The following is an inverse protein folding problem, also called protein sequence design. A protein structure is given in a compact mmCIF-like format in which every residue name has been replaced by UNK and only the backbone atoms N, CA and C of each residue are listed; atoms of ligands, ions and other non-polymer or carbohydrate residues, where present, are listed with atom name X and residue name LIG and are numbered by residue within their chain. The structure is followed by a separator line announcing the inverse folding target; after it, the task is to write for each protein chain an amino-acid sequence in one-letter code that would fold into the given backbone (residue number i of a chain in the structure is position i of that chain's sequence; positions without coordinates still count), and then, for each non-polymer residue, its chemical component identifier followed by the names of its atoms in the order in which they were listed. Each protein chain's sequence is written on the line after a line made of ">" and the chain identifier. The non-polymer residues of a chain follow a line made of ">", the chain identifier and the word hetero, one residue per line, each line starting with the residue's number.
data_IF_546376937725
#
_entry.id   IF_546376937725
#
_cell.length_a   1.000
_cell.length_b   1.000
_cell.length_c   1.000
_cell.angle_alpha   90.00
_cell.angle_beta   90.00
_cell.angle_gamma   90.00
#
_symmetry.space_group_name_H-M   'P 1'
#
loop_
_entity.id
_entity.type
_entity.pdbx_description
1 polymer ?
#
# COMPACT_ATOMS: atom_id res chain seq x y z
N UNK A 1 -38.10 26.36 -3.00
CA UNK A 1 -37.06 26.30 -3.43
C UNK A 1 -36.30 24.65 -3.64
N UNK A 2 -35.69 24.36 -4.57
CA UNK A 2 -35.02 23.08 -5.15
C UNK A 2 -33.59 23.73 -4.50
N UNK A 3 -33.16 22.65 -2.95
CA UNK A 3 -31.74 22.26 -2.61
C UNK A 3 -30.95 22.49 -3.58
N UNK A 4 -30.00 23.20 -3.79
CA UNK A 4 -29.07 23.73 -4.80
C UNK A 4 -28.00 21.98 -4.47
N UNK A 5 -27.62 21.67 -5.91
CA UNK A 5 -27.27 20.12 -5.36
C UNK A 5 -25.41 20.15 -4.79
N UNK A 6 -25.46 19.62 -4.01
CA UNK A 6 -24.18 19.47 -3.29
C UNK A 6 -23.09 18.57 -4.46
N UNK A 7 -22.07 19.94 -4.68
CA UNK A 7 -21.23 19.32 -5.66
C UNK A 7 -20.62 17.73 -4.75
N UNK A 8 -20.99 16.91 -5.79
CA UNK A 8 -19.87 15.56 -5.31
C UNK A 8 -18.40 15.70 -5.22
N UNK A 9 -18.03 15.43 -4.21
CA UNK A 9 -16.80 14.86 -3.90
C UNK A 9 -15.89 14.16 -5.10
N UNK A 10 -16.46 13.04 -5.48
CA UNK A 10 -15.77 12.53 -6.56
C UNK A 10 -16.92 12.13 -8.07
N UNK A 11 -16.03 12.09 -9.07
CA UNK A 11 -17.11 12.47 -9.99
C UNK A 11 -17.68 11.40 -10.55
N UNK A 12 -18.62 10.90 -11.19
CA UNK A 12 -19.66 9.62 -11.80
C UNK A 12 -18.36 8.80 -12.02
N UNK A 13 -17.37 9.27 -12.76
CA UNK A 13 -16.55 8.35 -13.73
C UNK A 13 -15.77 7.59 -13.01
N UNK A 14 -14.99 8.31 -11.83
CA UNK A 14 -14.43 7.58 -10.28
C UNK A 14 -14.96 6.42 -10.00
N UNK A 15 -16.22 7.47 -9.58
CA UNK A 15 -17.01 5.72 -8.97
C UNK A 15 -17.02 4.62 -9.84
N UNK A 16 -17.19 4.73 -11.25
CA UNK A 16 -17.38 3.49 -12.41
C UNK A 16 -16.21 2.63 -12.14
N UNK A 17 -14.66 3.29 -11.89
CA UNK A 17 -13.67 2.79 -11.85
C UNK A 17 -13.44 2.07 -10.70
N UNK A 18 -13.94 2.25 -9.65
CA UNK A 18 -14.34 1.44 -8.70
C UNK A 18 -15.09 0.17 -8.64
N UNK A 19 -16.12 0.96 -9.44
CA UNK A 19 -17.06 -0.44 -9.44
C UNK A 19 -16.34 -1.36 -10.19
N UNK A 20 -15.88 -1.68 -11.48
CA UNK A 20 -15.03 -2.00 -12.02
C UNK A 20 -14.20 -2.73 -11.56
N UNK A 21 -13.06 -2.21 -10.74
CA UNK A 21 -12.29 -2.91 -10.17
C UNK A 21 -13.00 -3.73 -8.61
N UNK A 22 -14.23 -3.46 -8.00
CA UNK A 22 -14.69 -4.53 -7.10
C UNK A 22 -15.53 -5.35 -8.10
N UNK A 23 -16.00 -5.41 -9.42
CA UNK A 23 -16.33 -6.71 -10.05
C UNK A 23 -15.27 -7.63 -10.14
N UNK A 24 -14.09 -7.37 -10.39
CA UNK A 24 -13.39 -7.99 -10.39
C UNK A 24 -12.32 -8.74 -9.28
N UNK A 25 -12.35 -7.93 -8.44
CA UNK A 25 -12.60 -8.44 -6.92
C UNK A 25 -13.70 -9.40 -6.33
N UNK A 26 -14.36 -9.64 -5.97
CA UNK A 26 -15.62 -10.24 -6.53
C UNK A 26 -15.62 -11.72 -7.57
N UNK A 27 -15.51 -11.43 -8.70
CA UNK A 27 -15.19 -12.39 -9.36
C UNK A 27 -13.70 -13.37 -8.94
N UNK A 28 -12.50 -12.61 -7.96
CA UNK A 28 -11.16 -13.17 -8.24
C UNK A 28 -10.10 -13.00 -9.05
N UNK A 29 -10.69 -12.50 -9.74
CA UNK A 29 -9.28 -11.94 -10.87
C UNK A 29 -8.76 -10.49 -10.77
N UNK A 30 -9.10 -10.13 -10.08
CA UNK A 30 -8.50 -8.40 -9.54
C UNK A 30 -6.82 -8.96 -8.92
N UNK A 31 -5.84 -8.11 -9.94
CA UNK A 31 -4.16 -8.69 -9.39
C UNK A 31 -3.86 -6.98 -9.07
N UNK A 32 -3.05 -7.20 -7.89
CA UNK A 32 -2.44 -5.84 -7.48
C UNK A 32 -0.54 -6.29 -7.84
N UNK A 33 -0.31 -4.23 -7.78
CA UNK A 33 1.14 -4.05 -8.53
C UNK A 33 0.88 -3.62 -9.47
N UNK A 34 2.33 -3.34 -10.29
CA UNK A 34 2.79 -3.21 -11.30
C UNK A 34 2.64 -4.65 -12.58
N UNK A 35 1.56 -4.99 -13.40
CA UNK A 35 1.35 -5.82 -13.81
C UNK A 35 1.07 -6.67 -13.35
N UNK A 36 0.28 -6.42 -12.15
CA UNK A 36 -0.06 -8.09 -11.77
C UNK A 36 0.84 -8.12 -10.48
N UNK A 37 2.25 -8.10 -10.46
CA UNK A 37 3.10 -8.94 -10.00
C UNK A 37 3.08 -9.06 -8.41
N UNK A 38 1.91 -8.15 -7.94
CA UNK A 38 1.52 -8.11 -6.57
C UNK A 38 0.96 -9.31 -5.99
N UNK A 39 0.39 -9.58 -6.57
CA UNK A 39 -0.64 -11.37 -6.59
C UNK A 39 -2.07 -10.89 -6.49
N UNK A 40 -2.54 -11.67 -6.37
CA UNK A 40 -4.48 -11.25 -6.33
C UNK A 40 -4.71 -10.32 -4.78
N UNK A 41 -5.79 -9.51 -5.23
CA UNK A 41 -6.14 -8.63 -4.41
C UNK A 41 -6.46 -9.35 -3.07
N UNK A 42 -6.44 -9.04 -1.91
CA UNK A 42 -6.33 -9.49 -0.25
C UNK A 42 -7.72 -9.36 0.05
N UNK A 43 -8.34 -8.11 0.13
CA UNK A 43 -9.04 -7.06 0.62
C UNK A 43 -9.82 -6.59 -0.09
N UNK A 44 -11.28 -6.17 0.13
CA UNK A 44 -12.08 -4.78 -0.38
C UNK A 44 -11.45 -3.63 -0.16
N UNK A 45 -10.75 -3.45 0.64
CA UNK A 45 -10.48 -1.65 1.35
C UNK A 45 -9.09 -1.74 0.28
N UNK A 46 -8.37 -2.55 -0.21
CA UNK A 46 -7.22 -2.57 -1.40
C UNK A 46 -7.67 -2.40 -2.69
N UNK A 47 -9.02 -3.02 -2.91
CA UNK A 47 -9.43 -2.93 -4.64
C UNK A 47 -9.99 -1.51 -4.45
N UNK A 48 -10.87 -1.31 -3.54
CA UNK A 48 -11.14 -0.05 -3.78
C UNK A 48 -10.08 1.32 -3.77
N UNK A 49 -8.70 0.61 -3.22
CA UNK A 49 -7.96 1.77 -2.96
C UNK A 49 -6.80 1.88 -4.54
N UNK A 50 -6.94 0.80 -5.59
CA UNK A 50 -6.74 0.24 -6.47
C UNK A 50 -7.30 1.51 -7.57
N UNK A 51 -8.95 1.03 -7.16
CA UNK A 51 -9.62 1.93 -7.85
C UNK A 51 -9.86 3.21 -8.06
N UNK A 52 -9.62 4.01 -6.67
CA UNK A 52 -8.90 5.41 -6.89
C UNK A 52 -7.78 5.60 -7.16
N UNK A 53 -6.91 4.57 -6.91
CA UNK A 53 -5.22 4.81 -7.93
C UNK A 53 -5.29 4.99 -9.52
N UNK A 54 -6.42 4.44 -10.10
CA UNK A 54 -6.69 4.26 -11.32
C UNK A 54 -6.97 5.73 -11.46
N UNK A 55 -8.28 5.52 -10.90
CA UNK A 55 -9.12 7.21 -11.17
C UNK A 55 -8.50 8.38 -11.35
N UNK A 56 -7.21 8.32 -10.01
CA UNK A 56 -6.37 9.83 -10.26
C UNK A 56 -5.49 9.49 -11.00
N UNK A 57 -4.89 8.45 -11.97
CA UNK A 57 -3.86 8.27 -12.91
C UNK A 57 -4.34 8.62 -13.92
N UNK A 58 -6.03 8.69 -14.42
CA UNK A 58 -6.97 9.15 -15.15
C UNK A 58 -6.92 10.33 -15.22
N UNK A 59 -6.84 11.08 -14.47
CA UNK A 59 -7.12 12.38 -13.96
C UNK A 59 -8.50 12.47 -13.85
N UNK A 60 -9.32 11.86 -13.10
CA UNK A 60 -10.71 12.01 -12.80
C UNK A 60 -10.53 12.68 -10.96
N UNK A 61 -11.81 13.33 -10.98
CA UNK A 61 -11.86 14.72 -9.57
C UNK A 61 -11.84 13.32 -8.65
N UNK A 62 -10.66 13.42 -8.31
CA UNK A 62 -10.56 12.53 -6.80
C UNK A 62 -10.25 13.15 -5.91
N UNK A 63 -10.24 13.21 -4.72
CA UNK A 63 -9.49 13.92 -3.72
C UNK A 63 -8.18 13.29 -3.26
N UNK A 64 -7.39 14.19 -3.22
CA UNK A 64 -5.76 13.59 -3.32
C UNK A 64 -5.71 12.92 -1.98
N UNK A 65 -4.53 11.91 -2.08
CA UNK A 65 -4.19 11.46 -0.61
C UNK A 65 -3.65 12.03 0.44
N UNK A 66 -3.84 12.12 1.55
CA UNK A 66 -3.63 12.91 2.23
C UNK A 66 -2.31 12.51 2.60
N UNK A 67 -1.51 13.83 2.94
CA UNK A 67 -0.06 13.59 2.97
C UNK A 67 -0.10 12.92 4.72
N UNK A 68 0.42 11.88 4.56
CA UNK A 68 0.73 11.23 5.78
C UNK A 68 2.00 12.38 6.55
N UNK A 69 1.90 12.71 7.44
CA UNK A 69 3.15 12.96 8.22
C UNK A 69 4.36 12.30 8.16
N UNK A 70 5.21 12.31 7.34
CA UNK A 70 6.60 11.15 7.71
C UNK A 70 6.98 10.92 9.02
N UNK A 71 6.47 10.34 9.77
CA UNK A 71 7.31 10.11 11.22
C UNK A 71 8.35 9.71 10.86
N UNK A 72 9.67 10.02 11.27
CA UNK A 72 10.79 9.76 10.95
C UNK A 72 10.95 8.23 11.07
N UNK A 73 11.41 7.17 9.99
CA UNK A 73 11.60 6.01 10.58
C UNK A 73 12.76 5.84 11.88
N UNK A 74 12.15 5.57 13.16
CA UNK A 74 13.50 5.90 13.79
C UNK A 74 14.74 4.50 13.72
N UNK A 75 15.67 4.58 12.84
CA UNK A 75 16.84 3.58 12.85
C UNK A 75 16.93 3.14 13.64
N UNK A 76 16.40 1.49 13.56
CA UNK A 76 17.03 0.22 13.92
C UNK A 76 18.46 0.54 14.10
N UNK A 77 19.05 0.93 14.77
CA UNK A 77 20.41 0.27 14.99
C UNK A 77 21.20 -0.88 15.02
N UNK A 78 21.17 -1.84 14.21
CA UNK A 78 21.73 -2.93 14.22
C UNK A 78 22.40 -3.18 15.55
N UNK A 79 21.66 -4.35 16.19
CA UNK A 79 22.85 -4.99 17.22
C UNK A 79 23.99 -5.29 16.33
N UNK A 80 24.91 -5.01 16.76
CA UNK A 80 26.16 -5.89 16.51
C UNK A 80 26.64 -6.96 17.14
N UNK A 81 25.96 -7.85 16.10
CA UNK A 81 26.16 -9.24 16.74
C UNK A 81 27.92 -10.23 16.54
N UNK A 82 28.88 -9.49 17.63
CA UNK A 82 30.03 -9.93 17.28
C UNK A 82 30.21 -11.42 17.83
N UNK A 83 30.11 -12.37 15.95
CA UNK A 83 30.73 -13.71 16.32
C UNK A 83 31.94 -13.70 16.59
N UNK A 84 32.21 -15.03 17.99
CA UNK A 84 33.53 -16.25 18.08
C UNK A 84 34.96 -15.37 17.11
N UNK A 85 36.21 -15.27 18.21
CA UNK A 85 37.64 -15.30 17.46
C UNK A 85 37.75 -16.17 18.66
N UNK A 86 37.90 -17.35 18.54
CA UNK A 86 38.67 -18.14 18.81
C UNK A 86 40.10 -17.64 18.63
N UNK A 87 40.88 -18.25 20.16
CA UNK A 87 42.21 -17.94 20.20
C UNK A 87 42.52 -18.79 21.03
N UNK A 88 43.36 -20.43 20.31
CA UNK A 88 44.28 -21.67 20.82
C UNK A 88 45.57 -20.80 22.14
N UNK A 89 45.66 -21.74 23.01
CA UNK A 89 46.65 -21.84 23.90
C UNK A 89 46.36 -21.12 25.15
N UNK A 90 46.36 -22.35 25.93
CA UNK A 90 47.37 -22.80 27.00
C UNK A 90 47.89 -24.15 27.82
N UNK A 91 48.54 -24.23 27.01
CA UNK A 91 48.98 -25.66 27.79
C UNK A 91 49.99 -25.21 28.83
N UNK A 92 49.85 -25.79 30.24
CA UNK A 92 50.89 -25.59 31.43
C UNK A 92 50.21 -26.09 32.43
N UNK A 93 50.17 -27.04 33.33
CA UNK A 93 50.97 -27.49 33.93
C UNK A 93 51.45 -27.03 35.22
N UNK A 94 50.39 -27.08 36.27
CA UNK A 94 50.62 -27.75 37.41
C UNK A 94 49.70 -28.08 38.38
#
# INVERSE_FOLDING_TARGET
>A
MARKAKKRRYSRSASNDVEREMRRYKKGTAKSGPGGRGGRVKSRKQAIAIGLSEARQKGKKVPKKASKRKTSKKKKTSKKKTTKKSSTRKSSKR
#
